data_IF_365971524070
#
_entry.id   IF_365971524070
#
_cell.length_a   1.000
_cell.length_b   1.000
_cell.length_c   1.000
_cell.angle_alpha   90.00
_cell.angle_beta   90.00
_cell.angle_gamma   90.00
#
_symmetry.space_group_name_H-M   'P 1'
#
loop_
_entity.id
_entity.type
_entity.pdbx_description
1 polymer ?
#
# COMPACT_ATOMS: atom_id res chain seq x y z
N UNK A 1 -11.83 -15.26 7.16
CA UNK A 1 -11.64 -14.40 7.72
C UNK A 1 -10.72 -13.42 6.78
N UNK A 2 -10.93 -12.15 6.92
CA UNK A 2 -10.06 -11.43 5.91
C UNK A 2 -9.19 -11.21 6.75
N UNK A 3 -7.55 -11.42 6.57
CA UNK A 3 -6.58 -11.29 7.47
C UNK A 3 -6.35 -9.53 7.67
N UNK A 4 -6.24 -9.04 8.77
CA UNK A 4 -5.98 -7.25 8.56
C UNK A 4 -4.98 -6.97 7.51
N UNK A 5 -5.36 -5.98 6.84
CA UNK A 5 -3.88 -5.94 5.92
C UNK A 5 -2.84 -5.20 6.05
N UNK A 6 -1.61 -5.88 6.15
CA UNK A 6 -0.60 -5.04 6.80
C UNK A 6 -0.98 -3.34 7.18
N UNK A 7 -0.91 -2.80 5.58
CA UNK A 7 -1.55 -1.53 5.32
C UNK A 7 -2.27 -0.50 6.30
N UNK A 8 -3.19 -1.40 7.46
CA UNK A 8 -4.05 -0.99 8.45
C UNK A 8 -3.09 -0.60 9.50
N UNK A 9 -2.36 -1.64 9.32
CA UNK A 9 -0.58 -1.55 11.02
C UNK A 9 0.24 -0.32 10.29
N UNK A 10 0.05 -0.08 9.02
CA UNK A 10 1.27 1.17 8.88
C UNK A 10 0.61 2.91 9.42
N UNK A 11 1.72 3.33 10.56
CA UNK A 11 1.55 4.34 11.15
C UNK A 11 1.00 5.56 9.11
N UNK A 12 0.26 6.85 10.28
CA UNK A 12 -0.54 7.73 9.36
C UNK A 12 0.30 8.17 8.21
N UNK A 13 1.10 8.51 8.47
CA UNK A 13 2.41 9.20 7.55
C UNK A 13 2.52 8.09 6.65
N UNK A 14 2.95 7.12 6.75
CA UNK A 14 3.79 6.11 5.88
C UNK A 14 1.86 5.69 5.13
N UNK A 15 1.18 5.84 5.48
CA UNK A 15 0.22 5.49 4.40
C UNK A 15 -0.02 6.64 3.60
N UNK A 16 -0.26 7.94 4.17
CA UNK A 16 -0.44 9.29 3.09
C UNK A 16 0.79 9.46 2.48
N UNK A 17 2.03 8.91 2.56
CA UNK A 17 2.44 8.94 1.54
C UNK A 17 2.65 7.40 0.27
N UNK A 18 2.04 6.62 1.00
CA UNK A 18 1.82 5.14 -0.10
C UNK A 18 0.70 5.85 -1.04
N UNK A 19 -0.53 6.55 -0.43
CA UNK A 19 -1.59 6.93 -1.09
C UNK A 19 -1.31 8.33 -2.12
N UNK A 20 -0.26 8.65 -1.98
CA UNK A 20 0.16 10.13 -2.62
C UNK A 20 0.72 9.42 -3.44
N UNK A 21 1.43 8.53 -3.54
CA UNK A 21 2.45 7.46 -4.41
C UNK A 21 1.47 6.76 -5.41
N UNK A 22 0.47 6.00 -5.22
CA UNK A 22 -0.22 5.26 -5.62
C UNK A 22 -1.23 6.51 -6.74
N UNK A 23 -1.95 7.13 -6.21
CA UNK A 23 -2.42 8.44 -7.33
C UNK A 23 -1.28 8.57 -8.12
N UNK A 24 0.13 9.15 -7.74
CA UNK A 24 1.46 9.51 -8.76
C UNK A 24 1.17 8.12 -10.09
N UNK A 25 1.56 6.99 -8.88
CA UNK A 25 1.68 5.48 -10.15
C UNK A 25 0.23 5.45 -10.90
N UNK A 26 -1.37 5.90 -11.20
CA UNK A 26 -2.36 5.36 -10.98
C UNK A 26 -3.10 4.19 -10.68
N UNK A 27 -2.50 4.07 -9.39
CA UNK A 27 -2.57 2.82 -8.40
C UNK A 27 -1.84 1.41 -9.76
N UNK A 28 -1.03 1.29 -10.54
CA UNK A 28 -0.28 0.52 -11.08
C UNK A 28 0.90 -0.49 -11.37
N UNK A 29 1.39 0.56 -9.94
CA UNK A 29 3.61 0.25 -9.72
C UNK A 29 3.11 -0.50 -7.91
N UNK A 30 2.64 -1.70 -7.73
CA UNK A 30 2.42 -2.48 -6.41
C UNK A 30 3.50 -3.20 -6.06
N UNK A 31 4.39 -3.47 -7.19
CA UNK A 31 5.26 -4.27 -7.11
C UNK A 31 6.82 -3.16 -6.46
N UNK A 32 7.12 -1.98 -6.89
CA UNK A 32 7.87 -0.98 -7.21
C UNK A 32 7.22 -0.47 -5.67
N UNK A 33 5.81 0.04 -4.90
CA UNK A 33 5.52 0.03 -3.88
C UNK A 33 5.55 -0.76 -2.85
N UNK A 34 5.67 -2.48 -2.84
CA UNK A 34 5.86 -3.22 -2.21
C UNK A 34 7.31 -3.40 -1.62
N UNK A 35 8.03 -3.03 -2.57
CA UNK A 35 9.63 -2.79 -2.05
C UNK A 35 9.68 -1.52 -1.75
N UNK A 36 9.41 -0.75 -2.03
CA UNK A 36 9.59 0.86 -1.03
C UNK A 36 9.08 0.64 0.19
N UNK A 37 7.94 -0.32 0.70
CA UNK A 37 7.70 -0.09 2.18
C UNK A 37 8.50 -1.43 2.85
N UNK A 38 8.97 -2.56 1.73
CA UNK A 38 10.08 -3.31 2.55
C UNK A 38 11.18 -2.69 3.06
N UNK A 39 11.82 -1.62 2.40
CA UNK A 39 12.83 -0.79 2.11
C UNK A 39 12.42 0.28 3.72
N UNK A 40 11.64 0.37 4.39
CA UNK A 40 11.34 1.11 5.27
C UNK A 40 11.06 -0.03 6.68
N UNK A 41 11.13 -1.04 6.26
CA UNK A 41 10.74 -2.17 7.32
C UNK A 41 9.44 -2.91 7.31
N UNK A 42 8.41 -2.17 6.27
CA UNK A 42 7.30 -2.37 6.44
C UNK A 42 6.67 -3.43 5.15
N UNK A 43 6.48 -5.39 5.65
CA UNK A 43 6.40 -6.13 4.85
C UNK A 43 4.72 -6.19 3.98
N UNK A 44 4.71 -5.47 3.11
CA UNK A 44 3.33 -5.35 1.89
C UNK A 44 3.38 -5.90 1.17
N UNK A 45 2.23 -7.35 0.94
CA UNK A 45 2.45 -7.93 -0.25
C UNK A 45 1.31 -7.18 -1.36
N UNK A 46 2.00 -7.07 -2.48
CA UNK A 46 1.13 -6.98 -3.77
C UNK A 46 -0.71 -7.08 -3.45
N UNK A 47 -0.95 -7.97 -3.57
CA UNK A 47 -2.73 -8.73 -2.96
C UNK A 47 -2.96 -7.61 -1.89
N UNK A 48 -2.01 -7.16 -0.70
CA UNK A 48 -2.68 -5.61 0.38
C UNK A 48 -2.85 -4.83 -0.01
N UNK A 49 -1.83 -4.24 -1.07
CA UNK A 49 -1.90 -2.86 -1.92
C UNK A 49 -3.39 -2.93 -2.96
N UNK A 50 -3.62 -4.06 -3.33
CA UNK A 50 -4.28 -3.74 -4.75
C UNK A 50 -5.75 -3.77 -3.51
N UNK A 51 -5.56 -5.00 -2.53
CA UNK A 51 -7.15 -4.26 -1.68
C UNK A 51 -7.35 -2.98 -1.46
N UNK A 52 -6.13 -1.82 -0.76
CA UNK A 52 -6.12 -0.86 -0.34
C UNK A 52 -6.83 0.15 -1.45
N UNK A 53 -6.16 -0.07 -2.86
CA UNK A 53 -6.26 0.34 -4.18
C UNK A 53 -7.67 0.32 -4.49
N UNK A 54 -8.56 -0.81 -4.43
CA UNK A 54 -9.66 -1.16 -4.68
C UNK A 54 -11.14 -0.50 -3.76
N UNK A 55 -10.27 -0.11 -2.54
CA UNK A 55 -11.17 0.23 -1.48
C UNK A 55 -11.08 1.68 -1.65
N UNK A 56 -10.10 2.35 -2.37
CA UNK A 56 -9.46 3.40 -1.97
C UNK A 56 -9.79 4.89 -3.63
N UNK A 57 -9.51 3.63 -4.70
CA UNK A 57 -10.07 4.06 -6.22
C UNK A 57 -11.63 4.92 -5.87
N UNK A 58 -12.03 5.89 -5.83
CA UNK A 58 -13.00 6.53 -5.90
C UNK A 58 -12.47 8.12 -6.85
#
# INVERSE_FOLDING_TARGET
>A
MARPSNIDKLPENVRAELHAELLRTNFTCYEWLSSWLADKGFTVSKSALQRYAVAHKK
#
